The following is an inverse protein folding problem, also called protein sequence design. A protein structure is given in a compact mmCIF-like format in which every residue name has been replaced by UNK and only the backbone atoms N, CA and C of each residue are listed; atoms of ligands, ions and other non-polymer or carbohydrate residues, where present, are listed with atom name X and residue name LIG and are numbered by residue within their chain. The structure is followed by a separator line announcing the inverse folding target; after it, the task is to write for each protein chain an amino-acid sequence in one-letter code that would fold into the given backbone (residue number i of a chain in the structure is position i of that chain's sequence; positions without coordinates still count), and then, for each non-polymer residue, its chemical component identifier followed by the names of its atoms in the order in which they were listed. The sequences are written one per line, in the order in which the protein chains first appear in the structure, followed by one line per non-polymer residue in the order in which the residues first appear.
data_IF_712707585705
#
_entry.id   IF_712707585705
#
_cell.length_a   1.000
_cell.length_b   1.000
_cell.length_c   1.000
_cell.angle_alpha   90.00
_cell.angle_beta   90.00
_cell.angle_gamma   90.00
#
_symmetry.space_group_name_H-M   'P 1'
#
loop_
_entity.id
_entity.type
_entity.pdbx_description
1 polymer ?
#
# COMPACT_ATOMS: atom_id res chain seq x y z
N UNK A 1 -6.87 -25.09 -36.97
CA UNK A 1 -5.78 -23.56 -36.65
C UNK A 1 -7.09 -22.68 -36.21
N UNK A 2 -6.68 -22.46 -34.96
CA UNK A 2 -7.68 -21.43 -34.47
C UNK A 2 -6.82 -20.14 -34.36
N UNK A 3 -7.18 -19.09 -34.62
CA UNK A 3 -6.57 -17.22 -34.74
C UNK A 3 -5.95 -17.29 -33.14
N UNK A 4 -4.75 -17.05 -33.31
CA UNK A 4 -4.16 -16.86 -32.20
C UNK A 4 -4.48 -15.56 -31.59
N UNK A 5 -5.14 -14.54 -32.44
CA UNK A 5 -5.20 -13.21 -32.01
C UNK A 5 -6.82 -12.62 -32.51
N UNK A 6 -7.82 -12.29 -31.96
CA UNK A 6 -9.08 -11.49 -32.42
C UNK A 6 -8.73 -9.88 -32.44
N UNK A 7 -9.63 -9.07 -33.18
CA UNK A 7 -10.08 -7.77 -33.43
C UNK A 7 -11.11 -7.51 -32.58
N UNK A 8 -10.73 -6.79 -31.50
CA UNK A 8 -12.26 -5.85 -31.18
C UNK A 8 -12.49 -4.86 -32.11
N UNK A 9 -14.20 -4.69 -32.35
CA UNK A 9 -14.18 -3.87 -33.09
C UNK A 9 -14.61 -2.34 -32.40
N UNK A 10 -13.65 -1.48 -33.84
CA UNK A 10 -14.20 -0.21 -33.24
C UNK A 10 -15.47 0.62 -32.52
N UNK A 11 -15.23 1.15 -31.64
CA UNK A 11 -16.24 2.12 -30.83
C UNK A 11 -15.97 3.23 -30.32
N UNK A 12 -16.75 4.28 -30.57
CA UNK A 12 -16.89 5.58 -29.55
C UNK A 12 -17.30 5.33 -28.28
N UNK A 13 -16.76 5.91 -27.41
CA UNK A 13 -16.54 5.95 -25.54
C UNK A 13 -17.35 7.09 -25.64
N UNK A 14 -18.54 7.03 -25.19
CA UNK A 14 -19.11 7.49 -24.17
C UNK A 14 -18.31 8.68 -22.98
N UNK A 15 -18.15 9.74 -22.80
CA UNK A 15 -17.56 10.57 -22.22
C UNK A 15 -18.01 10.22 -20.58
N UNK A 16 -17.68 9.94 -19.38
CA UNK A 16 -18.17 9.92 -18.06
C UNK A 16 -18.42 11.31 -17.54
N UNK A 17 -17.01 11.99 -17.95
CA UNK A 17 -16.87 13.56 -17.02
C UNK A 17 -15.71 13.85 -17.26
N UNK A 18 -15.39 14.93 -17.53
CA UNK A 18 -14.05 15.82 -17.32
C UNK A 18 -13.86 16.63 -15.82
N UNK A 19 -12.37 16.56 -15.80
CA UNK A 19 -11.84 16.43 -14.26
C UNK A 19 -10.88 17.04 -13.91
N UNK A 20 -10.71 18.21 -13.06
CA UNK A 20 -9.11 18.66 -13.12
C UNK A 20 -8.16 17.19 -12.89
N UNK A 21 -8.49 16.72 -11.99
CA UNK A 21 -7.61 15.45 -11.64
C UNK A 21 -8.39 14.21 -11.10
N UNK A 22 -7.72 13.13 -12.02
CA UNK A 22 -8.40 11.35 -11.60
C UNK A 22 -6.97 10.81 -11.10
N UNK A 23 -7.74 10.64 -10.23
CA UNK A 23 -6.68 9.14 -8.76
C UNK A 23 -7.24 8.16 -9.29
N UNK A 24 -6.84 7.06 -9.62
CA UNK A 24 -6.52 5.40 -10.13
C UNK A 24 -6.24 5.00 -8.53
N UNK A 25 -7.32 4.08 -7.98
CA UNK A 25 -6.72 3.29 -6.65
C UNK A 25 -7.03 4.35 -5.40
N UNK A 26 -7.91 3.54 -4.56
CA UNK A 26 -8.81 3.68 -3.41
C UNK A 26 -7.53 3.47 -2.37
N UNK A 27 -6.08 3.05 -2.41
CA UNK A 27 -5.71 2.38 -1.39
C UNK A 27 -5.08 4.28 -0.77
N UNK A 28 -3.53 3.91 0.09
CA UNK A 28 -3.50 5.31 1.08
C UNK A 28 -2.87 6.26 0.22
N UNK A 29 -2.08 5.75 -0.26
CA UNK A 29 -1.51 6.85 -1.74
C UNK A 29 -2.72 7.60 -2.57
N UNK A 30 -3.84 6.79 -2.70
CA UNK A 30 -5.07 7.46 -3.73
C UNK A 30 -5.86 7.97 -3.04
N UNK A 31 -5.90 7.76 -1.61
CA UNK A 31 -7.08 8.42 -0.80
C UNK A 31 -6.34 10.27 -0.44
N UNK A 32 -4.89 9.79 -0.08
CA UNK A 32 -4.29 11.10 0.21
C UNK A 32 -3.70 12.06 -1.02
N UNK A 33 -3.64 11.65 -2.31
CA UNK A 33 -4.07 12.11 -3.60
C UNK A 33 -4.93 13.24 -3.63
N UNK A 34 -6.36 12.36 -3.89
CA UNK A 34 -7.48 13.22 -4.43
C UNK A 34 -8.09 13.80 -3.15
N UNK A 35 -7.76 13.48 -2.03
CA UNK A 35 -7.93 14.84 -0.27
C UNK A 35 -7.24 16.09 -1.24
N UNK A 36 -5.64 15.79 -1.10
CA UNK A 36 -5.10 17.07 -1.36
C UNK A 36 -5.14 17.76 -2.52
N UNK A 37 -6.01 17.22 -3.67
CA UNK A 37 -5.81 17.75 -4.68
C UNK A 37 -7.64 18.08 -4.54
N UNK A 38 -8.12 17.40 -4.33
CA UNK A 38 -9.39 18.97 -4.09
C UNK A 38 -9.59 19.98 -2.81
N UNK A 39 -8.76 19.56 -1.98
CA UNK A 39 -8.06 20.70 -0.59
C UNK A 39 -8.04 21.73 -1.80
N UNK A 40 -6.80 21.24 -2.49
CA UNK A 40 -6.02 22.63 -3.28
C UNK A 40 -7.11 23.02 -4.45
N UNK A 41 -8.05 22.88 -4.51
CA UNK A 41 -9.45 23.59 -5.37
C UNK A 41 -9.98 22.76 -6.72
N UNK A 42 -8.62 21.29 -7.28
CA UNK A 42 -9.11 20.43 -8.09
C UNK A 42 -10.81 19.53 -8.47
N UNK A 43 -11.32 20.02 -9.41
CA UNK A 43 -12.58 19.00 -9.05
C UNK A 43 -11.91 17.72 -9.45
N UNK A 44 -11.91 16.95 -8.50
CA UNK A 44 -11.38 15.55 -8.29
C UNK A 44 -12.02 14.17 -8.42
N UNK A 45 -12.01 13.35 -9.12
CA UNK A 45 -11.99 12.02 -9.77
C UNK A 45 -11.16 10.96 -8.48
N UNK A 46 -12.02 10.09 -7.71
CA UNK A 46 -11.14 8.63 -7.81
C UNK A 46 -11.82 7.63 -8.34
N UNK A 47 -11.27 7.15 -8.95
CA UNK A 47 -11.71 5.71 -9.13
C UNK A 47 -10.95 4.47 -8.81
N UNK A 48 -12.11 3.63 -8.21
CA UNK A 48 -11.75 2.33 -7.61
C UNK A 48 -12.36 1.25 -8.20
N UNK A 49 -11.90 -0.34 -8.26
CA UNK A 49 -12.21 -1.30 -8.64
C UNK A 49 -13.16 -2.10 -7.78
N UNK A 50 -12.87 -1.61 -6.22
CA UNK A 50 -13.70 -2.27 -5.21
C UNK A 50 -14.51 -1.29 -5.26
N UNK A 51 -15.64 -2.04 -4.41
CA UNK A 51 -16.76 -1.20 -3.68
C UNK A 51 -16.45 -0.26 -2.37
N UNK A 52 -15.29 -0.47 -2.24
CA UNK A 52 -14.69 0.17 -0.85
C UNK A 52 -13.39 0.63 -0.79
N UNK A 53 -13.04 1.95 0.00
CA UNK A 53 -11.88 2.02 -0.39
C UNK A 53 -10.62 1.36 0.98
N UNK A 54 -9.49 1.72 1.01
CA UNK A 54 -7.95 1.11 1.85
C UNK A 54 -7.32 0.31 1.55
N UNK A 55 -7.24 0.12 -0.24
CA UNK A 55 -6.25 -0.82 -0.60
C UNK A 55 -5.88 -1.76 -0.13
N UNK A 56 -4.80 -2.61 0.29
CA UNK A 56 -4.21 -3.61 0.80
C UNK A 56 -4.90 -3.96 1.93
N UNK A 57 -5.02 -2.56 2.65
CA UNK A 57 -4.99 -2.60 4.20
C UNK A 57 -6.41 -3.01 4.65
N UNK A 58 -7.57 -2.90 3.51
CA UNK A 58 -8.92 -3.39 3.29
C UNK A 58 -9.13 -4.80 2.85
N UNK A 59 -8.61 -4.45 1.72
CA UNK A 59 -8.92 -5.54 0.28
C UNK A 59 -8.04 -6.94 0.46
N UNK A 60 -6.84 -6.84 1.29
CA UNK A 60 -5.43 -7.44 1.52
C UNK A 60 -5.65 -7.88 2.67
N UNK A 61 -6.45 -7.25 4.10
CA UNK A 61 -6.28 -7.87 5.08
C UNK A 61 -5.57 -6.79 6.07
N UNK A 62 -4.34 -6.09 5.18
CA UNK A 62 -2.83 -5.99 6.28
C UNK A 62 -3.52 -4.56 7.11
N UNK A 63 -3.96 -4.77 8.13
CA UNK A 63 -4.79 -3.80 9.22
C UNK A 63 -3.60 -3.39 9.95
N UNK A 64 -2.46 -2.69 9.63
CA UNK A 64 -1.64 -1.68 10.52
C UNK A 64 -1.06 -1.06 9.23
N UNK A 65 -1.25 0.61 10.08
CA UNK A 65 -0.31 1.63 9.31
C UNK A 65 1.33 1.56 9.97
N UNK A 66 1.89 0.57 9.01
CA UNK A 66 3.26 0.85 9.09
C UNK A 66 3.70 1.97 8.38
N UNK A 67 5.11 2.68 9.15
CA UNK A 67 5.73 3.31 8.31
C UNK A 67 5.55 5.26 8.72
N UNK A 68 4.43 5.15 9.82
CA UNK A 68 3.57 6.38 10.37
C UNK A 68 4.42 6.62 11.49
N UNK A 69 5.63 5.98 12.08
CA UNK A 69 6.39 6.44 13.32
C UNK A 69 7.55 5.93 12.46
N UNK A 70 8.89 6.49 13.28
CA UNK A 70 10.16 6.45 13.36
C UNK A 70 11.34 7.01 14.28
N UNK A 71 12.53 6.75 14.23
CA UNK A 71 13.30 7.46 15.16
C UNK A 71 13.66 8.80 15.08
N UNK A 72 13.49 10.15 15.87
CA UNK A 72 13.88 10.89 15.35
C UNK A 72 14.85 11.45 16.58
N UNK A 73 15.94 11.61 16.72
CA UNK A 73 16.78 12.01 17.77
C UNK A 73 16.82 10.95 18.62
N UNK A 74 16.62 9.45 18.51
CA UNK A 74 16.49 8.54 19.41
C UNK A 74 14.98 8.11 19.92
N UNK A 75 13.84 9.28 19.83
CA UNK A 75 12.59 8.76 20.13
C UNK A 75 11.74 8.46 19.21
N UNK A 76 11.07 7.56 19.28
CA UNK A 76 9.85 7.07 18.52
C UNK A 76 9.19 7.83 18.37
N UNK A 77 8.77 8.97 17.10
CA UNK A 77 8.16 9.62 16.84
C UNK A 77 7.19 9.61 15.34
N UNK A 78 5.81 10.38 16.13
CA UNK A 78 5.34 10.07 14.26
C UNK A 78 5.66 10.83 12.93
N UNK A 79 6.16 10.75 12.04
CA UNK A 79 6.79 11.32 11.16
C UNK A 79 6.18 11.28 9.93
N UNK A 80 5.19 10.91 9.62
CA UNK A 80 4.11 11.01 8.70
C UNK A 80 3.01 12.04 9.07
N UNK A 81 2.82 12.85 8.34
CA UNK A 81 1.56 13.83 8.91
C UNK A 81 0.81 14.32 7.75
N UNK A 82 -0.68 15.22 7.99
CA UNK A 82 -1.28 15.46 7.00
C UNK A 82 -2.61 14.92 7.19
N UNK A 83 -2.54 14.55 5.65
CA UNK A 83 -4.15 14.05 5.35
C UNK A 83 -4.18 12.65 5.57
N UNK A 84 -3.09 11.69 6.29
CA UNK A 84 -3.20 11.04 7.27
C UNK A 84 -3.69 10.44 8.81
N UNK A 85 -3.43 12.28 9.15
CA UNK A 85 -3.69 12.60 10.38
C UNK A 85 -5.06 12.70 10.85
N UNK A 86 -5.91 13.41 10.04
CA UNK A 86 -7.49 12.80 9.85
C UNK A 86 -8.14 11.76 9.79
N UNK A 87 -7.70 11.45 8.85
CA UNK A 87 -8.00 9.44 8.49
C UNK A 87 -7.44 8.88 10.02
N UNK A 88 -6.74 8.92 10.47
CA UNK A 88 -6.59 8.25 11.75
C UNK A 88 -7.78 8.82 13.00
N UNK A 89 -7.89 9.88 13.21
CA UNK A 89 -8.92 10.66 13.98
C UNK A 89 -10.01 10.32 13.82
N UNK A 90 -10.73 10.23 12.09
CA UNK A 90 -11.95 9.39 12.02
C UNK A 90 -12.19 7.80 12.03
N UNK A 91 -10.49 7.47 11.96
CA UNK A 91 -10.78 5.73 12.45
C UNK A 91 -11.10 5.73 13.99
N UNK A 92 -10.44 6.95 14.43
CA UNK A 92 -10.80 6.62 16.00
C UNK A 92 -12.18 6.99 16.66
N UNK A 93 -12.62 8.14 15.49
CA UNK A 93 -13.94 8.32 16.37
C UNK A 93 -15.51 7.23 16.02
N UNK A 94 -14.65 6.09 15.72
CA UNK A 94 -15.44 4.67 15.29
C UNK A 94 -15.29 3.90 16.19
N UNK A 95 -14.13 4.32 17.39
CA UNK A 95 -13.36 3.37 18.15
C UNK A 95 -12.87 2.22 17.73
N UNK A 96 -12.13 2.85 16.29
CA UNK A 96 -11.75 1.19 15.01
C UNK A 96 -10.39 1.62 15.60
N UNK A 97 -9.79 2.16 16.30
CA UNK A 97 -7.91 2.69 16.16
C UNK A 97 -7.38 2.49 17.60
N UNK A 98 -6.33 1.21 17.50
CA UNK A 98 -5.21 0.98 18.59
C UNK A 98 -4.32 2.08 18.45
N UNK A 99 -4.07 2.20 19.83
CA UNK A 99 -2.79 2.82 20.41
C UNK A 99 -1.96 2.73 19.60
N UNK A 100 -0.66 3.32 19.32
CA UNK A 100 0.63 2.92 19.19
C UNK A 100 1.20 2.37 19.36
N UNK A 101 2.00 0.62 18.73
CA UNK A 101 2.10 -0.70 18.93
C UNK A 101 3.65 -0.52 18.77
N UNK A 102 4.63 -0.70 19.74
CA UNK A 102 6.42 -0.89 19.18
C UNK A 102 6.45 -2.09 19.03
N UNK A 103 6.94 -2.72 17.89
CA UNK A 103 7.38 -4.02 17.96
C UNK A 103 9.03 -4.04 17.98
N UNK A 104 9.92 -4.92 17.96
CA UNK A 104 11.36 -5.63 17.58
C UNK A 104 12.42 -4.64 18.70
N UNK A 105 11.79 -4.84 19.76
CA UNK A 105 13.01 -3.86 21.07
C UNK A 105 12.89 -2.33 20.76
N UNK A 106 11.42 -1.75 19.80
CA UNK A 106 11.06 -0.52 19.71
C UNK A 106 12.03 -0.03 18.67
N UNK A 107 12.45 -0.99 17.63
CA UNK A 107 12.87 -0.24 16.45
C UNK A 107 11.97 0.11 15.56
N UNK A 108 10.77 -0.57 15.52
CA UNK A 108 9.57 -0.18 14.90
C UNK A 108 8.23 0.09 15.47
N UNK A 109 6.99 0.79 14.77
CA UNK A 109 5.79 1.26 15.49
C UNK A 109 4.84 1.14 14.61
N UNK A 110 4.03 0.67 15.20
CA UNK A 110 2.57 0.43 14.20
C UNK A 110 1.66 0.86 14.65
N UNK A 111 0.16 1.40 13.63
CA UNK A 111 -0.94 1.57 14.26
C UNK A 111 -1.59 0.35 13.59
N UNK A 112 -2.22 -0.62 14.82
CA UNK A 112 -3.63 -1.22 13.72
C UNK A 112 -4.89 -0.59 14.21
N UNK A 113 -5.74 -1.35 13.27
CA UNK A 113 -7.25 -0.68 12.76
C UNK A 113 -8.21 -1.88 12.78
N UNK A 114 -9.70 -1.54 12.97
CA UNK A 114 -10.37 -2.16 12.33
C UNK A 114 -10.73 -1.86 10.99
N UNK A 115 -11.10 -2.96 10.00
CA UNK A 115 -11.10 -2.53 8.61
C UNK A 115 -12.76 -1.94 8.20
N UNK A 116 -13.55 -2.39 8.84
CA UNK A 116 -15.32 -1.45 8.81
C UNK A 116 -14.84 0.16 9.00
N UNK A 117 -14.10 0.29 10.66
CA UNK A 117 -13.70 1.76 10.06
C UNK A 117 -13.07 2.42 9.83
N UNK A 118 -11.98 1.78 9.74
CA UNK A 118 -11.43 2.38 8.37
C UNK A 118 -12.05 2.52 7.07
N UNK A 119 -12.84 1.80 5.89
CA UNK A 119 -13.81 1.85 5.08
C UNK A 119 -14.81 3.20 5.34
N UNK A 120 -15.05 3.12 6.67
CA UNK A 120 -16.45 4.21 7.04
C UNK A 120 -15.37 5.64 6.95
N UNK A 121 -14.43 5.77 8.04
CA UNK A 121 -13.53 7.46 7.84
C UNK A 121 -12.74 7.57 6.44
N UNK A 122 -12.62 6.99 5.31
CA UNK A 122 -11.78 6.95 4.20
C UNK A 122 -13.28 7.79 3.57
N UNK A 123 -14.69 6.76 3.47
CA UNK A 123 -15.89 7.89 2.74
C UNK A 123 -15.70 8.85 3.13
N UNK A 124 -15.99 9.17 4.63
CA UNK A 124 -16.09 10.42 5.20
C UNK A 124 -15.02 11.10 4.99
N UNK A 125 -14.04 11.00 5.14
CA UNK A 125 -12.82 12.12 4.73
C UNK A 125 -13.06 12.56 3.08
N UNK A 126 -12.96 11.45 1.95
CA UNK A 126 -12.96 11.97 0.83
C UNK A 126 -14.27 12.67 0.65
N UNK A 127 -15.47 12.00 1.33
CA UNK A 127 -16.69 13.16 0.92
C UNK A 127 -16.57 14.42 1.56
N UNK A 128 -15.82 14.55 2.83
CA UNK A 128 -15.82 16.41 3.41
C UNK A 128 -14.98 16.59 2.48
N UNK A 129 -13.73 16.39 1.70
CA UNK A 129 -13.09 17.09 0.66
C UNK A 129 -13.81 17.41 -0.32
N UNK A 130 -14.82 16.48 -0.71
CA UNK A 130 -15.54 16.77 -2.35
C UNK A 130 -14.86 16.04 -3.22
N UNK A 131 -14.40 15.15 -2.80
CA UNK A 131 -13.77 14.13 -3.83
C UNK A 131 -15.54 13.60 -4.71
N UNK A 132 -15.09 13.34 -5.69
CA UNK A 132 -16.06 12.05 -6.14
C UNK A 132 -15.67 10.63 -6.59
N UNK A 133 -16.36 10.07 -6.17
CA UNK A 133 -16.21 8.64 -5.81
C UNK A 133 -16.83 7.48 -6.77
N UNK A 134 -16.23 6.95 -7.85
CA UNK A 134 -16.21 6.04 -8.80
C UNK A 134 -16.04 4.86 -8.63
N UNK A 135 -16.88 3.67 -7.75
CA UNK A 135 -16.42 2.51 -7.07
C UNK A 135 -16.98 1.08 -8.30
N UNK A 136 -16.62 -0.34 -7.93
CA UNK A 136 -16.36 -0.86 -8.79
C UNK A 136 -16.37 -0.35 -10.33
N UNK A 137 -15.16 0.41 -10.48
CA UNK A 137 -14.84 0.60 -11.96
C UNK A 137 -12.96 0.05 -12.02
N UNK A 138 -13.10 -0.64 -12.91
CA UNK A 138 -11.97 -1.02 -12.95
C UNK A 138 -11.06 -0.33 -14.80
N UNK A 139 -10.00 0.35 -14.11
CA UNK A 139 -8.99 1.43 -15.04
C UNK A 139 -8.38 -0.06 -16.29
N UNK A 140 -8.96 -0.40 -17.51
CA UNK A 140 -8.56 -1.13 -18.55
C UNK A 140 -8.04 -0.64 -19.61
N UNK A 141 -7.76 0.70 -19.83
CA UNK A 141 -6.56 1.72 -20.93
C UNK A 141 -6.00 2.64 -20.82
N UNK A 142 -5.62 3.48 -21.69
CA UNK A 142 -5.74 4.68 -21.71
C UNK A 142 -5.60 5.19 -23.21
N UNK A 143 -6.08 6.99 -23.14
CA UNK A 143 -6.19 7.11 -24.79
C UNK A 143 -5.14 8.24 -24.45
N UNK A 144 -3.80 8.41 -25.30
CA UNK A 144 -2.71 8.62 -25.92
C UNK A 144 -2.97 10.14 -26.73
N UNK A 145 -2.56 11.19 -26.34
CA UNK A 145 -2.24 12.48 -27.40
C UNK A 145 -0.70 12.91 -26.98
N UNK A 146 0.21 12.09 -28.07
CA UNK A 146 1.59 12.20 -27.66
C UNK A 146 2.08 12.10 -26.49
N UNK A 147 2.60 13.09 -25.84
CA UNK A 147 3.18 13.08 -24.27
C UNK A 147 1.98 12.98 -23.12
N UNK A 148 0.80 12.69 -23.54
CA UNK A 148 -0.18 13.29 -22.60
C UNK A 148 -1.08 12.36 -22.69
N UNK A 149 -1.94 11.67 -21.82
CA UNK A 149 -3.14 11.10 -21.28
C UNK A 149 -4.34 11.96 -22.18
N UNK A 150 -4.83 11.67 -22.65
CA UNK A 150 -6.11 12.26 -23.06
C UNK A 150 -6.82 11.83 -22.29
N UNK A 151 -7.55 10.77 -21.81
CA UNK A 151 -8.45 10.29 -20.79
C UNK A 151 -8.06 8.88 -20.67
N UNK A 152 -8.45 8.54 -19.56
CA UNK A 152 -8.82 6.93 -18.78
C UNK A 152 -9.66 6.32 -19.23
N UNK A 153 -9.67 4.85 -19.37
CA UNK A 153 -10.79 4.02 -20.05
C UNK A 153 -11.14 3.35 -18.78
N UNK A 154 -12.46 3.42 -18.46
CA UNK A 154 -12.80 2.40 -17.33
C UNK A 154 -14.02 1.63 -17.78
N UNK A 155 -13.95 0.21 -17.07
CA UNK A 155 -15.10 -0.78 -17.45
C UNK A 155 -15.99 -0.71 -15.81
N UNK A 156 -17.37 -1.06 -16.20
CA UNK A 156 -18.27 -0.91 -15.30
C UNK A 156 -19.56 -1.64 -15.38
N UNK A 157 -19.91 -2.10 -14.78
CA UNK A 157 -21.01 -2.71 -14.98
C UNK A 157 -22.33 -1.80 -15.68
N UNK A 158 -22.34 -0.37 -16.17
CA UNK A 158 -23.03 0.32 -16.96
C UNK A 158 -22.30 0.33 -18.29
N UNK A 159 -20.67 -0.05 -18.44
CA UNK A 159 -20.16 -0.42 -19.85
C UNK A 159 -18.91 0.60 -19.76
N UNK A 160 -18.27 0.26 -20.84
CA UNK A 160 -17.12 1.01 -21.28
C UNK A 160 -17.17 2.33 -21.59
N UNK A 161 -16.46 3.70 -20.25
CA UNK A 161 -16.61 5.24 -20.95
C UNK A 161 -15.29 5.47 -20.64
N UNK A 162 -15.03 6.79 -21.14
CA UNK A 162 -13.93 7.66 -21.28
C UNK A 162 -13.91 8.48 -20.19
N UNK A 163 -12.70 9.37 -19.04
CA UNK A 163 -13.13 10.13 -18.43
C UNK A 163 -11.63 11.42 -18.56
N UNK A 164 -11.96 12.18 -18.94
CA UNK A 164 -10.86 13.25 -19.27
C UNK A 164 -10.65 13.69 -18.27
N UNK A 165 -9.27 14.44 -18.03
CA UNK A 165 -8.66 14.67 -16.90
C UNK A 165 -7.33 15.54 -17.71
N UNK A 166 -6.94 17.15 -16.12
CA UNK A 166 -5.95 17.92 -16.75
C UNK A 166 -4.83 16.88 -16.33
N UNK A 167 -4.56 15.93 -15.12
CA UNK A 167 -4.15 15.48 -14.80
C UNK A 167 -4.07 13.86 -14.05
N UNK A 168 -3.80 13.03 -14.38
CA UNK A 168 -3.96 11.93 -14.10
C UNK A 168 -2.90 10.96 -12.91
N UNK A 169 -3.63 10.75 -12.11
CA UNK A 169 -2.28 10.20 -10.40
C UNK A 169 -3.06 8.80 -10.34
N UNK A 170 -1.70 7.25 -10.68
CA UNK A 170 -1.85 6.29 -10.77
C UNK A 170 -1.44 5.98 -9.43
N UNK A 171 -1.81 5.66 -8.43
CA UNK A 171 -2.11 5.05 -7.31
C UNK A 171 -2.95 3.43 -7.06
N UNK A 172 -3.22 2.90 -8.53
CA UNK A 172 -3.37 1.56 -8.77
C UNK A 172 -2.77 0.15 -7.48
N UNK A 173 -1.28 0.78 -7.14
CA UNK A 173 -0.29 0.11 -6.61
C UNK A 173 0.21 -1.02 -7.72
N UNK A 174 -0.46 -0.77 -9.13
CA UNK A 174 -0.02 -1.75 -9.92
C UNK A 174 0.41 -1.69 -11.05
N UNK A 175 0.75 0.14 -11.01
CA UNK A 175 1.03 0.96 -12.33
C UNK A 175 -0.03 0.62 -13.57
N UNK A 176 -1.30 0.35 -13.41
CA UNK A 176 -2.10 0.16 -14.48
C UNK A 176 -2.14 0.84 -15.83
N UNK A 177 -2.31 2.23 -14.72
CA UNK A 177 -2.20 3.75 -15.91
C UNK A 177 -0.88 3.65 -16.36
N UNK A 178 0.34 4.03 -15.93
CA UNK A 178 1.54 4.14 -16.44
C UNK A 178 1.81 2.65 -17.62
N UNK A 179 1.95 2.00 -17.34
CA UNK A 179 1.82 0.74 -18.19
C UNK A 179 0.95 1.00 -19.31
N UNK A 180 -0.05 0.99 -19.17
CA UNK A 180 -1.57 1.20 -20.11
C UNK A 180 -1.02 2.28 -21.21
N UNK A 181 0.06 3.72 -20.69
CA UNK A 181 0.45 4.57 -21.09
C UNK A 181 2.22 4.56 -21.82
N UNK A 182 2.80 3.09 -21.41
CA UNK A 182 3.72 3.10 -22.09
C UNK A 182 4.83 3.72 -21.43
N UNK A 183 4.78 4.05 -19.90
CA UNK A 183 5.73 3.62 -19.35
C UNK A 183 6.87 3.00 -18.78
N UNK A 184 8.14 2.83 -18.96
CA UNK A 184 8.71 1.56 -18.69
C UNK A 184 8.54 1.17 -17.19
N UNK A 185 8.75 -0.19 -17.12
CA UNK A 185 8.51 -0.94 -15.71
C UNK A 185 9.43 -1.68 -15.96
N UNK A 186 9.62 -1.97 -14.15
CA UNK A 186 9.79 -3.54 -14.08
C UNK A 186 8.88 -4.29 -12.75
N UNK A 187 9.39 -5.62 -13.05
CA UNK A 187 8.29 -6.23 -12.01
C UNK A 187 9.47 -7.30 -11.17
N UNK A 188 9.48 -7.66 -9.89
CA UNK A 188 10.09 -8.38 -8.89
C UNK A 188 11.53 -8.09 -8.85
N UNK A 189 12.54 -9.01 -8.70
CA UNK A 189 14.17 -8.92 -8.58
C UNK A 189 14.25 -8.82 -9.80
N UNK A 190 14.03 -8.79 -10.70
CA UNK A 190 14.43 -8.57 -12.52
C UNK A 190 14.26 -10.11 -12.41
N UNK A 191 14.29 -10.94 -12.00
CA UNK A 191 14.80 -12.45 -12.22
C UNK A 191 13.08 -13.53 -12.52
N UNK A 192 12.62 -12.99 -12.34
CA UNK A 192 10.69 -13.35 -12.08
C UNK A 192 10.19 -13.47 -10.91
N UNK A 193 10.97 -13.10 -10.03
CA UNK A 193 10.40 -12.96 -8.16
C UNK A 193 9.92 -11.81 -7.51
N UNK A 194 8.88 -11.75 -6.92
CA UNK A 194 8.76 -10.57 -6.08
C UNK A 194 8.82 -10.75 -4.85
N UNK A 195 8.47 -10.04 -4.14
CA UNK A 195 8.57 -9.90 -2.54
C UNK A 195 6.97 -10.99 -2.72
N UNK A 196 7.24 -12.15 -1.57
CA UNK A 196 6.09 -12.87 -1.63
C UNK A 196 4.87 -12.49 -1.12
N UNK A 197 3.80 -12.50 -1.55
CA UNK A 197 2.43 -12.11 -1.30
C UNK A 197 1.74 -13.49 -0.64
N UNK A 198 1.02 -12.82 0.54
CA UNK A 198 -0.18 -13.41 1.54
C UNK A 198 -1.44 -13.38 1.22
N UNK A 199 -2.19 -14.28 2.07
CA UNK A 199 -3.38 -14.34 2.12
C UNK A 199 -3.73 -14.08 3.29
N UNK A 200 -4.18 -12.84 4.30
CA UNK A 200 -4.80 -12.57 5.68
C UNK A 200 -6.24 -13.47 5.91
N UNK A 201 -6.33 -13.14 6.74
CA UNK A 201 -7.72 -13.51 7.86
C UNK A 201 -7.64 -13.42 9.09
N UNK A 202 -9.13 -12.82 9.28
CA UNK A 202 -9.29 -12.84 10.54
C UNK A 202 -10.32 -14.05 11.56
N UNK A 203 -9.65 -14.11 12.52
CA UNK A 203 -10.21 -15.44 13.81
C UNK A 203 -10.92 -14.70 14.70
N UNK A 204 -12.32 -15.16 15.35
CA UNK A 204 -13.33 -14.85 16.18
C UNK A 204 -13.59 -15.66 17.05
N UNK A 205 -14.37 -15.54 18.08
CA UNK A 205 -14.26 -16.55 19.02
C UNK A 205 -13.37 -16.81 20.03
N UNK A 206 -11.75 -16.13 19.62
CA UNK A 206 -10.67 -16.73 20.56
C UNK A 206 -10.96 -15.96 22.03
N UNK A 207 -10.06 -16.86 22.71
CA UNK A 207 -10.38 -16.88 24.30
C UNK A 207 -9.09 -16.55 24.58
N UNK A 208 -9.30 -14.49 24.82
CA UNK A 208 -8.13 -13.56 24.40
C UNK A 208 -7.50 -13.99 25.45
N UNK A 209 -7.47 -13.65 27.38
CA UNK A 209 -6.56 -14.17 27.93
C UNK A 209 -5.70 -15.01 27.87
N UNK A 210 -6.46 -16.07 27.22
CA UNK A 210 -5.43 -17.58 27.18
C UNK A 210 -4.38 -17.20 25.60
N UNK A 211 -5.04 -17.01 25.05
CA UNK A 211 -4.40 -16.83 23.27
C UNK A 211 -3.16 -15.60 23.50
N UNK A 212 -3.46 -14.19 24.36
CA UNK A 212 -2.50 -13.22 24.59
C UNK A 212 -1.39 -14.21 25.59
N UNK A 213 -1.78 -14.71 26.65
CA UNK A 213 -0.72 -15.41 27.45
C UNK A 213 0.27 -16.39 26.84
N UNK A 214 -0.29 -16.90 25.93
CA UNK A 214 0.56 -17.64 24.77
C UNK A 214 0.94 -17.21 23.97
N UNK A 215 0.87 -16.46 23.15
CA UNK A 215 1.13 -15.39 21.91
C UNK A 215 2.07 -14.20 21.99
N UNK A 216 1.80 -13.45 23.28
CA UNK A 216 2.56 -12.46 23.37
C UNK A 216 1.78 -11.59 22.39
N UNK A 217 1.90 -9.69 23.05
CA UNK A 217 1.16 -8.74 21.86
C UNK A 217 1.51 -8.61 20.81
N UNK A 218 3.16 -8.67 20.61
CA UNK A 218 3.87 -8.54 19.28
C UNK A 218 4.76 -9.72 19.05
N UNK A 219 4.53 -11.05 19.14
CA UNK A 219 5.61 -11.97 18.83
C UNK A 219 5.15 -13.00 17.27
N UNK A 220 5.85 -13.51 16.74
CA UNK A 220 6.40 -14.74 16.20
C UNK A 220 5.49 -15.70 16.59
N UNK A 221 4.75 -16.72 16.23
CA UNK A 221 4.37 -18.15 16.87
C UNK A 221 4.96 -19.01 16.68
N UNK A 222 6.38 -18.64 16.34
CA UNK A 222 7.60 -19.88 15.82
C UNK A 222 7.87 -21.18 16.47
N UNK A 223 7.45 -20.70 18.19
CA UNK A 223 8.29 -21.68 18.91
C UNK A 223 6.52 -22.72 18.78
N UNK A 224 5.37 -22.56 18.56
CA UNK A 224 4.48 -23.25 18.59
C UNK A 224 4.36 -24.36 17.42
N UNK A 225 4.91 -23.38 16.14
CA UNK A 225 5.10 -24.58 15.09
C UNK A 225 6.08 -25.37 15.21
N UNK A 226 7.31 -25.09 15.58
CA UNK A 226 8.51 -26.03 16.06
C UNK A 226 8.09 -26.76 17.03
N UNK A 227 7.22 -26.81 17.65
CA UNK A 227 6.92 -27.92 18.76
C UNK A 227 6.18 -28.87 18.19
N UNK A 228 4.88 -28.40 17.41
CA UNK A 228 4.05 -29.17 16.68
C UNK A 228 5.27 -30.16 15.74
N UNK A 229 5.82 -29.48 14.54
CA UNK A 229 6.60 -30.02 14.04
C UNK A 229 7.53 -31.12 14.67
N UNK A 230 8.51 -30.96 16.36
CA UNK A 230 9.11 -32.21 16.90
C UNK A 230 7.81 -32.93 17.11
N UNK A 231 6.81 -32.59 17.89
CA UNK A 231 5.78 -33.94 18.63
C UNK A 231 4.84 -34.54 17.21
N UNK A 232 4.73 -34.08 16.22
CA UNK A 232 3.68 -33.65 15.16
C UNK A 232 4.36 -34.01 13.66
N UNK A 233 5.49 -34.66 13.63
CA UNK A 233 6.01 -34.36 12.10
C UNK A 233 4.99 -34.54 11.23
N UNK A 234 5.39 -33.39 9.97
CA UNK A 234 4.48 -33.64 8.40
C UNK A 234 2.80 -33.54 8.84
N UNK A 235 2.13 -33.40 10.17
CA UNK A 235 0.91 -33.05 10.43
C UNK A 235 0.25 -31.73 10.35
N UNK A 236 1.37 -30.91 10.07
CA UNK A 236 1.39 -29.05 9.74
C UNK A 236 1.92 -28.95 8.76
N UNK A 237 1.54 -28.14 7.84
CA UNK A 237 2.66 -27.72 6.83
C UNK A 237 2.31 -25.94 7.15
N UNK A 238 3.64 -25.35 7.10
CA UNK A 238 3.94 -24.22 7.26
C UNK A 238 4.94 -23.67 6.54
N UNK A 239 4.09 -22.48 5.52
CA UNK A 239 4.68 -22.00 4.31
C UNK A 239 5.84 -20.97 4.65
N UNK A 240 6.01 -20.38 5.94
CA UNK A 240 7.09 -19.73 6.09
C UNK A 240 7.15 -19.44 7.83
N UNK A 241 8.47 -19.54 8.41
CA UNK A 241 8.71 -18.46 9.66
C UNK A 241 8.30 -17.07 9.63
N UNK A 242 8.51 -16.74 10.94
CA UNK A 242 7.52 -15.41 11.08
C UNK A 242 6.38 -15.25 10.60
N UNK A 243 5.19 -16.24 11.49
CA UNK A 243 4.13 -16.26 11.44
C UNK A 243 3.56 -15.24 12.21
N UNK A 244 2.53 -14.23 12.02
CA UNK A 244 2.33 -13.29 12.82
C UNK A 244 0.90 -13.33 13.00
N UNK A 245 0.49 -13.64 14.36
CA UNK A 245 -0.62 -13.60 15.06
C UNK A 245 -0.98 -12.61 15.84
N UNK A 246 -2.24 -11.65 16.50
CA UNK A 246 -2.15 -10.42 16.80
C UNK A 246 -3.56 -10.36 17.05
N UNK A 247 -3.79 -10.02 18.68
CA UNK A 247 -5.72 -9.09 18.61
C UNK A 247 -5.94 -8.15 17.67
N UNK A 248 -7.29 -7.61 17.46
CA UNK A 248 -7.44 -6.34 16.89
C UNK A 248 -8.11 -5.86 17.82
N UNK A 249 -8.79 -4.61 17.79
CA UNK A 249 -9.47 -4.07 18.69
C UNK A 249 -10.50 -4.34 19.43
N UNK A 250 -10.64 -5.20 19.25
CA UNK A 250 -11.80 -6.10 19.67
C UNK A 250 -10.88 -7.14 20.35
N UNK A 251 -10.25 -7.74 21.60
CA UNK A 251 -9.30 -8.75 21.46
C UNK A 251 -9.75 -10.27 21.33
N UNK A 252 -11.18 -10.45 21.17
CA UNK A 252 -11.82 -11.79 21.31
C UNK A 252 -11.58 -11.64 19.57
N UNK A 253 -11.34 -10.89 18.45
CA UNK A 253 -10.93 -11.12 17.38
C UNK A 253 -9.26 -11.02 17.45
N UNK A 254 -9.05 -11.94 16.15
CA UNK A 254 -6.95 -11.52 15.86
C UNK A 254 -6.90 -11.80 14.36
N UNK A 255 -6.11 -11.35 14.03
CA UNK A 255 -5.64 -11.29 12.44
C UNK A 255 -4.39 -11.88 12.45
N UNK A 256 -4.40 -12.57 10.83
CA UNK A 256 -3.54 -13.64 11.21
C UNK A 256 -2.41 -13.25 9.56
N UNK A 257 -1.46 -13.41 9.59
CA UNK A 257 -0.51 -13.17 8.79
C UNK A 257 0.59 -14.55 8.38
N UNK A 258 0.25 -15.53 8.17
CA UNK A 258 0.73 -16.60 8.20
C UNK A 258 1.26 -17.27 6.75
N UNK A 259 0.73 -17.10 5.50
CA UNK A 259 0.38 -17.70 4.26
C UNK A 259 2.14 -17.16 3.45
N UNK A 260 1.98 -18.24 2.71
CA UNK A 260 3.62 -17.53 1.79
C UNK A 260 2.60 -17.77 0.06
N UNK A 261 2.21 -17.27 -0.86
CA UNK A 261 1.75 -17.34 -1.86
C UNK A 261 3.49 -17.52 -2.88
N UNK A 262 2.67 -18.94 -3.58
CA UNK A 262 4.00 -18.92 -4.56
C UNK A 262 2.99 -19.53 -5.86
N UNK A 263 4.29 -19.41 -7.08
CA UNK A 263 3.64 -19.62 -8.50
C UNK A 263 3.84 -20.96 -9.07
N UNK A 264 3.55 -21.75 -9.50
CA UNK A 264 3.80 -23.14 -9.79
C UNK A 264 5.90 -23.38 -10.58
N UNK A 265 6.67 -22.24 -10.32
CA UNK A 265 8.00 -22.55 -10.48
C UNK A 265 8.52 -22.63 -8.75
N UNK A 266 7.62 -22.22 -7.76
CA UNK A 266 8.16 -21.81 -6.47
C UNK A 266 8.49 -20.78 -6.36
N UNK A 267 8.46 -19.45 -7.59
CA UNK A 267 8.86 -18.24 -7.32
C UNK A 267 7.38 -17.41 -6.67
N UNK A 268 7.46 -15.92 -5.61
CA UNK A 268 6.18 -15.36 -5.38
C UNK A 268 5.45 -15.33 -6.40
N UNK A 269 4.18 -15.72 -6.41
CA UNK A 269 3.06 -15.38 -7.20
C UNK A 269 3.21 -13.83 -7.98
N UNK A 270 3.18 -13.91 -9.32
CA UNK A 270 2.96 -12.66 -9.85
C UNK A 270 1.78 -11.86 -9.96
N UNK A 271 1.20 -10.95 -9.11
CA UNK A 271 0.13 -9.90 -9.10
C UNK A 271 -0.29 -9.48 -10.43
N UNK A 272 0.62 -9.57 -11.40
CA UNK A 272 0.22 -9.23 -12.60
C UNK A 272 -0.30 -10.16 -13.55
N UNK A 273 -0.20 -11.16 -13.59
CA UNK A 273 -0.87 -12.28 -13.97
C UNK A 273 -2.03 -12.98 -13.44
N UNK A 274 -2.97 -12.65 -14.27
CA UNK A 274 -4.33 -13.50 -13.85
C UNK A 274 -4.73 -14.76 -13.60
N UNK A 275 -4.09 -15.76 -14.42
CA UNK A 275 -3.87 -16.85 -13.78
C UNK A 275 -3.08 -17.43 -12.38
N UNK A 276 -1.93 -17.08 -12.44
CA UNK A 276 -1.33 -16.65 -10.85
C UNK A 276 -2.20 -16.13 -9.87
N UNK A 277 -2.65 -15.14 -10.06
CA UNK A 277 -3.51 -14.50 -9.31
C UNK A 277 -4.79 -15.69 -8.60
N UNK A 278 -5.22 -15.94 -9.66
CA UNK A 278 -6.68 -17.14 -9.51
C UNK A 278 -5.71 -17.99 -9.05
N UNK A 279 -4.95 -18.79 -8.70
CA UNK A 279 -4.13 -20.05 -8.67
C UNK A 279 -4.09 -19.86 -7.04
N UNK A 280 -3.14 -18.25 -6.85
CA UNK A 280 -2.70 -18.09 -5.48
C UNK A 280 -4.03 -17.47 -4.30
N UNK A 281 -5.19 -17.09 -5.05
CA UNK A 281 -6.06 -16.97 -4.34
C UNK A 281 -6.95 -18.52 -3.83
N UNK A 282 -6.30 -19.43 -4.58
CA UNK A 282 -6.87 -20.80 -4.15
C UNK A 282 -5.52 -21.40 -3.09
N UNK A 283 -4.47 -21.02 -3.22
CA UNK A 283 -3.34 -21.63 -2.98
C UNK A 283 -3.72 -21.24 -1.18
N UNK A 284 -4.00 -19.52 -1.28
CA UNK A 284 -4.10 -18.61 0.03
C UNK A 284 -5.21 -19.51 0.78
N UNK A 285 -6.20 -19.66 0.32
CA UNK A 285 -7.63 -20.59 1.03
C UNK A 285 -7.11 -21.40 1.62
N UNK A 286 -6.35 -22.63 0.62
CA UNK A 286 -5.81 -23.95 0.57
C UNK A 286 -4.72 -23.95 2.48
N UNK A 287 -4.10 -22.68 2.13
CA UNK A 287 -3.38 -22.87 3.28
C UNK A 287 -3.73 -22.17 4.76
N UNK A 288 -4.67 -21.43 3.98
CA UNK A 288 -5.54 -20.75 5.56
C UNK A 288 -6.13 -22.25 6.35
N UNK A 289 -6.58 -22.94 5.45
CA UNK A 289 -7.55 -23.93 5.83
C UNK A 289 -6.27 -25.05 6.52
N UNK A 290 -5.22 -25.41 6.35
CA UNK A 290 -4.53 -26.09 7.33
C UNK A 290 -3.74 -25.07 8.21
N UNK A 291 -3.17 -24.15 8.89
CA UNK A 291 -2.86 -23.27 9.26
C UNK A 291 -3.87 -23.22 10.61
N UNK A 292 -5.10 -23.03 9.82
CA UNK A 292 -6.09 -22.59 11.39
C UNK A 292 -6.54 -24.16 11.63
N UNK A 293 -6.54 -25.57 11.54
CA UNK A 293 -6.31 -26.64 11.87
C UNK A 293 -5.38 -26.87 13.06
N UNK A 294 -4.08 -26.31 12.97
CA UNK A 294 -3.05 -26.07 13.86
C UNK A 294 -3.11 -24.78 14.85
N UNK A 295 -3.96 -23.90 14.28
CA UNK A 295 -4.29 -22.96 15.54
C UNK A 295 -5.13 -23.54 16.39
N UNK A 296 -6.69 -23.97 15.87
CA UNK A 296 -7.54 -24.77 16.92
C UNK A 296 -6.92 -25.94 17.92
N UNK A 297 -5.75 -26.55 17.55
CA UNK A 297 -5.35 -27.95 18.14
C UNK A 297 -3.91 -27.31 19.28
N UNK A 298 -3.12 -26.38 18.52
CA UNK A 298 -1.62 -26.63 19.44
C UNK A 298 -1.96 -25.21 19.82
N UNK A 299 -2.68 -24.09 19.66
CA UNK A 299 -2.27 -22.80 20.52
C UNK A 299 -3.85 -22.41 21.35
N UNK A 300 -3.13 -22.23 22.98
CA UNK A 300 -3.68 -21.57 23.77
C UNK A 300 -4.83 -20.51 22.80
N UNK A 301 -6.21 -20.40 23.48
CA UNK A 301 -7.31 -19.55 23.32
C UNK A 301 -7.69 -19.65 21.99
N UNK A 302 -7.28 -20.95 21.01
CA UNK A 302 -7.77 -20.60 19.80
C UNK A 302 -8.79 -21.77 19.80
N UNK A 303 -9.01 -23.05 20.36
CA UNK A 303 -9.65 -24.32 20.48
C UNK A 303 -10.88 -24.11 20.20
N UNK A 304 -11.83 -23.25 20.23
CA UNK A 304 -13.85 -22.53 19.63
C UNK A 304 -13.63 -21.53 19.28
N UNK A 305 -12.00 -21.13 18.73
CA UNK A 305 -12.30 -19.90 17.44
C UNK A 305 -12.58 -20.16 16.21
N UNK A 306 -13.47 -19.44 15.43
CA UNK A 306 -14.18 -19.51 14.05
C UNK A 306 -13.17 -18.85 12.81
N UNK A 307 -13.08 -18.73 12.02
CA UNK A 307 -12.37 -18.01 10.82
C UNK A 307 -13.61 -17.28 10.54
N UNK A 308 -13.78 -15.70 10.57
CA UNK A 308 -14.90 -14.64 10.40
C UNK A 308 -14.42 -14.39 9.13
N UNK A 309 -13.53 -14.07 8.56
CA UNK A 309 -13.03 -13.02 7.20
C UNK A 309 -11.80 -13.81 6.67
N UNK A 310 -12.48 -14.39 5.82
CA UNK A 310 -10.83 -14.48 4.64
C UNK A 310 -10.77 -12.94 3.88
N UNK A 311 -9.29 -12.15 3.57
CA UNK A 311 -9.82 -10.89 3.09
C UNK A 311 -10.03 -11.54 1.66
N UNK A 312 -10.50 -10.21 0.97
CA UNK A 312 -11.58 -10.74 -0.07
C UNK A 312 -10.08 -10.65 -1.26
N UNK A 313 -8.94 -10.41 -1.15
CA UNK A 313 -7.71 -10.38 -2.13
C UNK A 313 -6.92 -11.25 -1.87
N UNK A 314 -5.85 -11.95 -1.91
CA UNK A 314 -4.16 -12.06 -1.73
C UNK A 314 -3.54 -10.52 -1.36
N UNK A 315 -3.00 -10.40 -0.31
CA UNK A 315 -2.39 -8.86 -0.17
C UNK A 315 -0.95 -9.02 -0.54
N UNK A 316 -0.38 -8.59 -2.20
CA UNK A 316 -0.09 -8.13 -3.04
C UNK A 316 1.04 -7.48 -1.93
N UNK A 317 2.49 -7.70 -2.16
CA UNK A 317 3.13 -7.06 -1.35
C UNK A 317 4.04 -6.12 -2.73
N UNK A 318 4.33 -6.62 -3.75
CA UNK A 318 4.95 -5.85 -5.07
C UNK A 318 4.75 -7.05 -6.87
N UNK A 319 4.57 -5.76 -7.46
CA UNK A 319 4.11 -6.02 -9.21
C UNK A 319 4.80 -4.79 -9.79
N UNK A 320 4.48 -4.25 -10.57
CA UNK A 320 5.07 -2.96 -11.29
C UNK A 320 5.47 -1.86 -10.55
N UNK A 321 6.72 -1.56 -10.69
CA UNK A 321 7.63 -0.37 -10.40
C UNK A 321 7.89 0.37 -11.78
N UNK A 322 7.49 1.65 -11.75
CA UNK A 322 7.69 2.36 -12.62
C UNK A 322 8.98 2.71 -12.97
N UNK A 323 9.85 2.86 -13.89
CA UNK A 323 11.19 3.54 -14.00
C UNK A 323 10.68 5.05 -14.29
N UNK A 324 10.66 5.72 -13.39
CA UNK A 324 10.65 7.14 -12.50
C UNK A 324 11.79 7.90 -13.50
N UNK A 325 11.96 9.02 -12.61
CA UNK A 325 13.08 10.22 -12.99
C UNK A 325 14.34 9.95 -11.87
N UNK A 326 13.84 9.30 -11.08
CA UNK A 326 15.02 8.57 -9.96
C UNK A 326 14.13 7.51 -9.31
N UNK A 327 15.20 6.12 -9.26
CA UNK A 327 14.32 5.07 -8.21
C UNK A 327 15.17 5.31 -7.04
N UNK A 328 14.51 4.95 -5.63
CA UNK A 328 14.43 4.70 -4.47
C UNK A 328 15.13 3.51 -4.32
N UNK A 329 16.44 3.70 -3.73
CA UNK A 329 16.91 2.43 -3.80
C UNK A 329 17.74 1.95 -2.22
N UNK A 330 18.07 0.74 -1.76
CA UNK A 330 19.06 0.27 -0.81
C UNK A 330 19.38 0.96 -0.06
N UNK A 331 20.49 1.76 -0.72
CA UNK A 331 21.06 2.75 0.41
C UNK A 331 20.32 4.16 0.83
N UNK A 332 19.54 4.85 -0.05
CA UNK A 332 18.97 5.52 0.31
C UNK A 332 18.20 5.40 1.73
N UNK A 333 17.43 4.05 2.25
CA UNK A 333 17.06 4.10 3.27
C UNK A 333 17.90 3.14 4.39
N UNK A 334 19.23 2.72 3.48
CA UNK A 334 19.99 2.42 4.58
C UNK A 334 21.07 3.45 5.28
N UNK A 335 20.89 4.68 4.40
CA UNK A 335 21.18 5.41 4.69
C UNK A 335 20.89 6.94 5.34
N UNK A 336 19.61 6.51 5.67
CA UNK A 336 18.89 7.58 5.88
C UNK A 336 18.93 8.97 5.30
N UNK A 337 19.33 8.59 3.66
CA UNK A 337 19.38 9.83 2.54
C UNK A 337 18.50 10.74 2.74
N UNK A 338 18.98 12.01 2.36
CA UNK A 338 18.58 13.41 2.68
C UNK A 338 18.48 13.95 1.27
N UNK A 339 17.16 14.65 0.49
CA UNK A 339 17.01 15.03 -0.77
C UNK A 339 16.63 16.29 -0.87
N UNK A 340 17.48 17.13 -1.84
CA UNK A 340 16.62 18.87 -1.89
C UNK A 340 15.30 18.99 -2.30
N UNK A 341 14.85 17.85 -3.20
CA UNK A 341 13.44 18.28 -3.98
C UNK A 341 12.49 17.17 -2.50
N UNK A 342 12.53 16.76 -1.29
CA UNK A 342 12.17 15.83 -1.00
C UNK A 342 11.01 16.61 -0.28
N UNK A 343 9.99 15.52 -0.44
CA UNK A 343 8.23 16.00 -0.55
C UNK A 343 7.73 14.94 0.37
N UNK A 344 8.69 14.61 1.70
CA UNK A 344 8.12 13.79 3.15
C UNK A 344 8.90 12.59 3.37
N UNK A 345 8.43 11.71 5.05
CA UNK A 345 9.21 10.94 5.51
C UNK A 345 9.39 9.91 5.15
N UNK A 346 10.28 8.51 4.91
CA UNK A 346 9.97 6.97 5.07
C UNK A 346 10.55 6.88 5.91
N UNK A 347 9.22 6.25 7.02
CA UNK A 347 9.47 5.64 8.28
C UNK A 347 9.57 4.63 8.28
N UNK A 348 9.65 3.50 7.71
CA UNK A 348 9.64 2.07 7.32
C UNK A 348 11.37 1.53 7.14
N UNK A 349 11.97 0.80 7.56
CA UNK A 349 12.98 0.18 7.39
C UNK A 349 12.48 -0.99 6.90
N UNK A 350 13.30 -1.48 5.91
CA UNK A 350 13.48 -2.73 4.73
C UNK A 350 12.86 -3.74 5.29
N UNK A 351 11.36 -4.34 5.06
CA UNK A 351 10.55 -5.42 5.10
C UNK A 351 10.90 -6.59 3.92
N UNK A 352 11.88 -7.11 4.08
CA UNK A 352 11.75 -8.38 2.63
C UNK A 352 11.14 -9.69 3.07
N UNK A 353 9.58 -9.91 2.07
CA UNK A 353 9.19 -10.72 2.22
C UNK A 353 9.66 -11.77 1.43
N UNK A 354 10.97 -12.71 1.99
CA UNK A 354 11.65 -13.53 1.02
C UNK A 354 11.25 -15.31 1.04
N UNK A 355 11.80 -15.99 0.41
CA UNK A 355 11.22 -17.40 0.41
C UNK A 355 11.56 -17.73 1.86
N UNK A 356 10.64 -18.09 2.35
CA UNK A 356 9.89 -18.69 3.63
C UNK A 356 10.56 -17.93 4.62
N UNK A 357 10.55 -16.55 4.91
CA UNK A 357 11.15 -15.95 5.91
C UNK A 357 10.80 -14.49 5.61
N UNK A 358 10.97 -13.32 6.64
CA UNK A 358 10.99 -12.12 6.43
C UNK A 358 12.72 -11.80 7.11
N UNK A 359 13.15 -10.95 5.81
CA UNK A 359 14.37 -10.27 6.37
C UNK A 359 13.89 -8.86 6.42
N UNK A 360 15.11 -8.21 7.52
CA UNK A 360 14.93 -6.73 8.11
C UNK A 360 16.41 -6.45 7.82
N UNK A 361 16.78 -5.29 7.14
CA UNK A 361 17.46 -4.32 7.24
C UNK A 361 17.02 -2.63 7.64
N UNK A 362 17.40 -2.23 8.92
CA UNK A 362 17.35 -1.27 9.51
C UNK A 362 18.42 0.30 8.75
N UNK A 363 18.23 1.42 8.88
CA UNK A 363 19.07 2.48 8.53
C UNK A 363 20.15 2.65 9.54
N UNK A 364 21.82 2.76 9.41
CA UNK A 364 22.32 2.53 9.80
C UNK A 364 22.14 4.11 11.32
N UNK A 365 21.91 5.11 10.99
CA UNK A 365 21.92 6.04 11.83
C UNK A 365 20.34 5.43 12.86
N UNK A 366 20.49 4.90 14.13
CA UNK A 366 19.70 4.05 14.66
C UNK A 366 18.85 5.46 15.56
N UNK A 367 19.42 6.43 15.66
CA UNK A 367 18.76 8.06 15.94
C UNK A 367 18.00 8.67 15.38
N UNK A 368 18.12 8.19 13.88
CA UNK A 368 17.33 8.94 12.98
C UNK A 368 16.89 8.29 11.63
N UNK A 369 15.84 7.01 12.12
CA UNK A 369 15.80 5.82 10.89
C UNK A 369 14.67 6.55 10.50
N UNK A 370 15.10 7.41 9.39
CA UNK A 370 13.82 7.49 8.37
C UNK A 370 14.63 7.92 7.15
N UNK A 371 14.37 8.18 5.92
CA UNK A 371 15.11 8.92 4.85
C UNK A 371 14.01 9.81 4.02
N UNK A 372 14.21 10.33 3.66
CA UNK A 372 13.47 11.60 2.45
C UNK A 372 13.40 10.70 1.20
N UNK A 373 11.93 10.94 1.07
CA UNK A 373 11.35 10.63 -0.42
C UNK A 373 11.42 11.64 -1.31
N UNK A 374 12.22 11.47 -2.33
CA UNK A 374 12.28 12.49 -3.92
C UNK A 374 11.58 12.63 -4.65
N UNK A 375 11.14 13.87 -4.80
CA UNK A 375 10.07 14.26 -5.60
C UNK A 375 9.83 13.57 -7.17
N UNK A 376 11.06 13.48 -7.53
CA UNK A 376 11.47 12.88 -8.92
C UNK A 376 11.31 11.37 -8.61
N UNK A 377 10.96 10.41 -7.83
CA UNK A 377 10.44 9.32 -7.56
C UNK A 377 8.81 9.02 -8.18
N UNK A 378 8.60 10.04 -8.27
CA UNK A 378 6.88 10.21 -8.70
C UNK A 378 6.84 10.21 -10.13
N UNK A 379 7.41 10.86 -11.04
CA UNK A 379 7.43 11.54 -12.14
C UNK A 379 7.83 10.66 -12.88
N UNK A 380 6.84 9.63 -13.82
CA UNK A 380 7.41 8.81 -15.11
C UNK A 380 7.91 9.55 -16.26
N UNK A 381 9.10 8.65 -16.86
CA UNK A 381 9.50 8.98 -18.16
C UNK A 381 8.39 9.27 -19.05
N UNK A 382 8.72 10.29 -19.59
CA UNK A 382 8.02 10.50 -21.21
C UNK A 382 6.27 10.90 -21.06
N UNK A 383 5.78 10.94 -20.03
CA UNK A 383 4.33 10.86 -19.71
C UNK A 383 4.12 12.34 -19.05
N UNK A 384 3.32 13.59 -19.42
CA UNK A 384 3.52 14.77 -19.09
C UNK A 384 2.59 15.30 -18.10
N UNK A 385 1.69 14.64 -18.04
CA UNK A 385 0.36 14.76 -16.74
C UNK A 385 0.34 13.36 -16.38
N UNK A 386 0.98 12.51 -16.26
CA UNK A 386 0.79 11.15 -15.05
C UNK A 386 1.67 11.38 -14.08
N UNK A 387 1.23 11.24 -12.85
CA UNK A 387 2.35 11.21 -11.98
C UNK A 387 1.96 9.39 -10.93
N UNK A 388 2.80 8.96 -10.58
CA UNK A 388 2.87 7.53 -9.71
C UNK A 388 3.27 7.54 -8.72
N UNK A 389 1.96 6.76 -7.50
CA UNK A 389 2.35 6.99 -6.04
C UNK A 389 2.08 5.82 -5.83
N UNK A 390 2.45 5.50 -4.35
CA UNK A 390 2.32 4.22 -3.51
C UNK A 390 2.85 3.07 -3.98
N UNK A 391 2.76 1.82 -3.88
CA UNK A 391 3.61 0.55 -4.13
C UNK A 391 4.58 0.73 -5.27
N UNK A 392 3.63 1.17 -5.80
CA UNK A 392 4.21 1.61 -7.49
C UNK A 392 4.94 2.42 -7.79
N UNK A 393 5.38 3.00 -7.36
CA UNK A 393 6.30 3.86 -7.89
C UNK A 393 7.46 4.18 -7.73
N UNK A 394 8.83 4.66 -8.66
CA UNK A 394 9.74 4.62 -9.06
C UNK A 394 10.61 4.25 -7.85
N UNK A 395 11.25 2.56 -7.91
CA UNK A 395 11.92 2.24 -6.54
C UNK A 395 13.01 0.83 -7.01
N UNK A 396 13.67 0.51 -6.48
CA UNK A 396 14.70 -0.35 -6.60
C UNK A 396 13.66 -1.87 -5.68
N UNK A 397 13.71 -3.04 -6.04
CA UNK A 397 12.78 -4.27 -5.75
C UNK A 397 13.17 -3.86 -3.92
N UNK A 398 14.44 -3.62 -3.91
CA UNK A 398 14.85 -3.16 -2.07
C UNK A 398 14.45 -1.97 -1.69
N UNK A 399 14.28 -1.06 -2.28
CA UNK A 399 13.43 0.36 -1.98
C UNK A 399 12.10 0.22 -1.66
N UNK A 400 11.24 -0.33 -2.77
CA UNK A 400 9.98 -0.91 -2.74
C UNK A 400 9.97 -1.51 -1.19
N UNK A 401 10.45 -2.53 -0.67
CA UNK A 401 10.20 -3.20 0.35
C UNK A 401 9.99 -2.65 1.86
N UNK A 402 10.90 -1.17 1.62
CA UNK A 402 10.38 0.04 2.80
C UNK A 402 9.35 0.93 2.15
N UNK A 403 9.40 1.60 1.58
CA UNK A 403 8.91 2.28 0.97
C UNK A 403 7.32 2.19 0.48
N UNK A 404 7.09 1.10 -0.04
CA UNK A 404 5.66 0.45 -0.10
C UNK A 404 4.79 0.49 1.30
N UNK A 405 5.25 0.41 2.39
CA UNK A 405 4.47 0.63 3.39
C UNK A 405 3.49 2.02 3.76
N UNK A 406 2.60 1.88 4.64
CA UNK A 406 1.33 2.79 4.51
C UNK A 406 1.81 4.17 4.65
N UNK A 407 3.10 4.68 5.20
CA UNK A 407 3.24 5.94 5.93
C UNK A 407 3.96 6.14 4.42
N UNK A 408 4.79 5.68 3.85
CA UNK A 408 5.77 6.46 2.56
C UNK A 408 4.38 6.42 1.25
N UNK A 409 3.45 5.55 1.54
CA UNK A 409 2.45 5.74 0.11
C UNK A 409 1.02 6.75 0.65
N UNK A 410 1.33 7.44 1.96
CA UNK A 410 0.18 8.82 2.36
C UNK A 410 1.31 10.20 1.81
N UNK A 411 2.74 9.81 2.18
CA UNK A 411 3.38 10.79 1.67
C UNK A 411 3.30 11.17 0.10
N UNK A 412 3.83 10.15 -0.62
CA UNK A 412 3.81 10.14 -1.96
C UNK A 412 2.79 10.52 -2.35
N UNK A 413 1.22 10.10 -1.96
CA UNK A 413 0.12 10.28 -2.45
C UNK A 413 -0.25 11.96 -2.21
N UNK A 414 0.11 12.60 -1.10
CA UNK A 414 -0.28 13.79 -0.35
C UNK A 414 0.55 15.10 -1.47
N UNK A 415 2.05 14.22 -1.44
CA UNK A 415 2.70 15.36 -2.66
C UNK A 415 2.16 14.96 -4.20
N UNK A 416 1.75 14.14 -4.48
CA UNK A 416 1.11 14.41 -6.36
C UNK A 416 -0.38 14.75 -6.05
N UNK A 417 -1.29 14.92 -5.18
CA UNK A 417 -2.59 15.38 -4.85
C UNK A 417 -2.17 17.18 -5.51
N UNK A 418 -1.43 17.46 -4.45
CA UNK A 418 -1.24 18.80 -4.34
C UNK A 418 -0.23 19.50 -5.12
N UNK A 419 0.17 18.53 -6.01
CA UNK A 419 1.37 19.29 -7.27
C UNK A 419 0.23 18.94 -8.66
N UNK A 420 -1.02 17.89 -8.98
CA UNK A 420 -1.80 17.76 -9.71
C UNK A 420 -3.00 18.88 -9.87
N UNK A 421 -3.19 19.43 -8.97
CA UNK A 421 -4.55 20.64 -8.50
C UNK A 421 -3.95 22.22 -9.21
N UNK A 422 -2.68 21.95 -9.46
CA UNK A 422 -1.98 22.84 -10.07
C UNK A 422 -1.03 22.93 -10.96
N UNK A 423 -1.33 21.74 -11.68
CA UNK A 423 -0.27 21.24 -13.28
C UNK A 423 -0.56 22.41 -14.53
N UNK A 424 -1.59 22.92 -14.83
CA UNK A 424 -1.87 23.94 -15.90
C UNK A 424 -1.54 23.27 -17.23
N UNK A 425 -0.80 23.88 -18.04
CA UNK A 425 -0.09 23.52 -19.49
C UNK A 425 0.92 22.74 -19.21
N UNK A 426 1.66 22.43 -18.12
CA UNK A 426 3.12 22.20 -18.23
C UNK A 426 3.03 21.20 -17.66
N UNK A 427 4.32 20.36 -17.71
CA UNK A 427 4.33 18.69 -17.69
C UNK A 427 4.73 18.52 -15.72
N UNK A 428 4.92 17.94 -15.40
CA UNK A 428 5.28 17.30 -13.68
C UNK A 428 6.65 17.34 -13.69
N UNK A 429 7.61 17.22 -15.19
CA UNK A 429 9.18 17.33 -14.59
C UNK A 429 9.58 18.59 -14.68
N UNK A 430 8.36 19.52 -15.08
CA UNK A 430 8.89 20.69 -14.54
C UNK A 430 8.37 21.69 -13.56
N UNK A 431 7.83 20.74 -12.85
CA UNK A 431 7.11 21.48 -11.17
C UNK A 431 7.57 22.36 -10.70
N UNK A 432 7.78 23.42 -10.04
CA UNK A 432 8.26 24.01 -8.81
C UNK A 432 8.47 23.02 -7.63
N UNK A 433 9.43 22.56 -7.23
CA UNK A 433 9.33 21.51 -6.04
C UNK A 433 9.37 22.75 -4.47
N UNK A 434 10.14 23.85 -5.30
CA UNK A 434 10.46 24.50 -3.70
C UNK A 434 9.00 25.08 -3.59
N UNK A 435 8.11 25.63 -4.48
CA UNK A 435 6.69 26.01 -4.10
C UNK A 435 6.06 24.63 -3.80
N UNK A 436 5.82 23.55 -4.65
CA UNK A 436 5.40 22.11 -3.68
C UNK A 436 5.26 22.22 -2.72
N UNK A 437 6.88 21.91 -1.61
CA UNK A 437 7.11 21.70 -0.86
C UNK A 437 6.80 23.01 0.66
N UNK A 438 6.23 24.25 0.07
CA UNK A 438 5.80 25.33 1.01
C UNK A 438 4.28 25.09 1.41
N UNK A 439 3.56 24.48 0.30
CA UNK A 439 2.20 23.93 0.25
C UNK A 439 1.97 22.73 0.74
N UNK A 440 3.04 21.71 0.59
CA UNK A 440 3.01 20.41 1.82
C UNK A 440 3.35 20.66 3.12
N UNK A 441 4.33 21.76 3.77
CA UNK A 441 4.34 21.93 4.75
C UNK A 441 3.09 23.10 5.43
N UNK A 442 2.22 23.37 5.05
CA UNK A 442 1.24 24.85 4.66
C UNK A 442 -0.03 23.38 5.21
N UNK A 443 0.34 22.27 5.24
CA UNK A 443 -1.03 21.60 4.49
C UNK A 443 -0.73 20.23 5.54
N UNK A 444 0.54 20.25 7.01
CA UNK A 444 1.13 20.13 7.72
C UNK A 444 1.75 18.56 7.75
N UNK A 445 2.42 18.72 5.94
CA UNK A 445 3.51 17.14 5.99
C UNK A 445 4.54 17.77 6.59
N UNK A 446 5.45 17.05 7.19
CA UNK A 446 6.93 17.05 7.95
C UNK A 446 8.01 17.04 6.62
N UNK A 447 8.85 17.73 6.27
CA UNK A 447 9.67 17.96 5.36
C UNK A 447 11.29 17.80 5.87
N UNK A 448 11.24 17.74 7.40
CA UNK A 448 12.60 17.63 8.12
C UNK A 448 13.34 18.86 8.10
N UNK A 449 12.41 19.88 8.21
CA UNK A 449 12.99 21.22 8.16
C UNK A 449 13.53 21.84 9.17
N UNK A 450 13.52 21.22 10.24
CA UNK A 450 13.89 21.66 11.54
C UNK A 450 15.11 22.46 11.81
N UNK A 451 15.83 22.75 10.65
CA UNK A 451 17.51 23.26 10.83
C UNK A 451 17.43 24.47 9.90
N UNK A 452 16.88 25.14 9.90
CA UNK A 452 16.72 26.55 9.48
C UNK A 452 15.96 27.73 10.31
N UNK A 453 15.62 27.52 11.30
CA UNK A 453 15.30 28.69 11.95
C UNK A 453 15.67 28.46 13.56
N UNK A 454 17.17 28.03 13.65
CA UNK A 454 17.99 28.24 14.87
C UNK A 454 18.90 28.67 14.93
N UNK A 455 19.01 29.73 13.27
CA UNK A 455 20.29 30.47 13.39
C UNK A 455 19.81 31.81 12.56
N UNK A 456 18.90 32.62 13.43
CA UNK A 456 18.58 33.57 12.78
C UNK A 456 19.10 34.72 14.55
#
# INVERSE_FOLDING_TARGET
MTAQTLNEPARALSVFGEYDVVVVGGGPAGIAAAVSAARHGASTLLVERYGFLGGMGTAGGVTNFAGLYGKRNGEMTQLVRGVVDELIDRIAGFNGMNAPQNGMGGRICVRSYDTSAYKLAADQLLGAAGVKLLFHALAASVVRDGSRIAALVVETKSGRQAIRANAFIDASGDADVAAFAGVPFEVGDGHGSGLFPTTMFRIGQVDAPAALAAVGEFSAINDYMARAEQQKPGVYKFPREGAILRPNKDPREWRANVTQIRNAQGHAMNGVDARELTEGELEGRRQIAEYFKFLKAEVPGFAQSAIVEIAPQVGIRETRRIQGLYALGREDILGSAKFDDNIGLNAWPMEMHADGRIEWAFPRDEANAYNHLPWRMLVPQAINNLLVAGRCASMTHEGQSAARASGGCFVMGQAAGTAAASLGSTAFAGVDVAALQKKLAADGADLDRQRLESGA
#
